data_IF_697662391943
#
_entry.id   IF_697662391943
#
_cell.length_a   1.000
_cell.length_b   1.000
_cell.length_c   1.000
_cell.angle_alpha   90.00
_cell.angle_beta   90.00
_cell.angle_gamma   90.00
#
_symmetry.space_group_name_H-M   'P 1'
#
loop_
_entity.id
_entity.type
_entity.pdbx_description
1 polymer ?
#
# COMPACT_ATOMS: atom_id res chain seq x y z
N UNK A 1 14.63 -16.10 -10.58
CA UNK A 1 14.01 -14.40 -9.49
C UNK A 1 14.57 -14.74 -7.77
N UNK A 2 15.08 -15.65 -7.68
CA UNK A 2 15.05 -15.89 -5.89
C UNK A 2 17.06 -15.41 -6.01
N UNK A 3 17.40 -16.00 -7.24
CA UNK A 3 19.00 -15.45 -7.23
C UNK A 3 20.12 -14.40 -7.03
N UNK A 4 18.57 -13.33 -7.57
CA UNK A 4 19.77 -11.38 -7.45
C UNK A 4 18.51 -11.01 -6.43
N UNK A 5 18.30 -10.28 -5.29
CA UNK A 5 17.25 -9.84 -4.07
C UNK A 5 16.61 -8.65 -4.60
N UNK A 6 15.35 -8.52 -4.95
CA UNK A 6 14.93 -6.98 -5.84
C UNK A 6 15.31 -5.82 -4.59
N UNK A 7 15.97 -4.87 -5.12
CA UNK A 7 16.73 -3.61 -4.15
C UNK A 7 14.96 -3.00 -4.09
N UNK A 8 13.87 -3.23 -4.28
CA UNK A 8 12.33 -2.53 -3.62
C UNK A 8 11.44 -3.91 -3.87
N UNK A 9 11.10 -4.36 -3.18
CA UNK A 9 9.82 -5.58 -2.49
C UNK A 9 8.20 -4.22 -3.00
N UNK A 10 7.55 -4.44 -3.96
CA UNK A 10 6.32 -3.57 -4.10
C UNK A 10 5.15 -4.38 -4.60
N UNK A 11 4.32 -4.02 -4.04
CA UNK A 11 2.64 -4.81 -4.88
C UNK A 11 2.09 -3.16 -5.14
N UNK A 12 1.22 -3.67 -6.47
CA UNK A 12 0.27 -2.71 -7.15
C UNK A 12 -0.73 -3.17 -6.62
N UNK A 13 -1.76 -2.33 -6.02
CA UNK A 13 -3.41 -2.64 -6.43
C UNK A 13 -3.97 -1.63 -7.24
N UNK A 14 -4.23 -2.42 -8.44
CA UNK A 14 -4.94 -1.56 -9.48
C UNK A 14 -5.60 -2.73 -10.62
N UNK A 15 -6.39 -2.29 -10.53
CA UNK A 15 -7.26 -1.82 -10.21
C UNK A 15 -7.81 -2.47 -8.37
N UNK A 16 -7.80 -1.36 -7.34
CA UNK A 16 -8.47 -1.65 -6.25
C UNK A 16 -10.59 -2.10 -6.09
N UNK A 17 -10.32 -3.11 -6.29
CA UNK A 17 -12.25 -3.74 -6.69
C UNK A 17 -12.42 -3.97 -5.28
N UNK A 18 -11.84 -4.19 -4.47
CA UNK A 18 -12.53 -4.53 -3.07
C UNK A 18 -11.52 -4.33 -1.43
N UNK A 19 -12.10 -4.22 -0.45
CA UNK A 19 -11.33 -3.99 0.67
C UNK A 19 -9.86 -5.06 0.90
N UNK A 20 -8.78 -4.21 1.34
CA UNK A 20 -7.26 -5.06 1.53
C UNK A 20 -6.92 -4.97 2.94
N UNK A 21 -6.92 -5.96 3.53
CA UNK A 21 -5.71 -5.60 4.85
C UNK A 21 -4.89 -6.47 5.06
N UNK A 22 -3.58 -5.53 5.21
CA UNK A 22 -2.27 -6.42 5.34
C UNK A 22 -2.38 -7.25 6.73
N UNK A 23 -1.77 -7.94 6.82
CA UNK A 23 -1.53 -9.26 7.61
C UNK A 23 -0.23 -9.12 7.86
N UNK A 24 0.18 -9.80 9.28
CA UNK A 24 1.45 -10.32 9.20
C UNK A 24 1.64 -11.84 9.05
N UNK A 25 2.90 -12.05 8.33
CA UNK A 25 3.13 -13.55 8.18
C UNK A 25 3.07 -13.70 9.40
N UNK A 26 2.20 -15.31 9.55
CA UNK A 26 2.10 -15.89 10.45
C UNK A 26 2.98 -16.84 11.79
N UNK A 27 3.99 -17.01 10.74
CA UNK A 27 5.41 -17.44 11.58
C UNK A 27 5.62 -15.74 12.46
N UNK A 28 5.87 -14.45 11.97
CA UNK A 28 5.72 -13.57 12.89
C UNK A 28 5.07 -13.50 13.88
N UNK A 29 3.85 -14.00 14.00
CA UNK A 29 2.74 -13.47 15.11
C UNK A 29 3.80 -13.97 16.76
N UNK A 30 3.94 -14.71 17.06
CA UNK A 30 4.91 -15.32 18.53
C UNK A 30 5.68 -14.17 18.55
N UNK A 31 6.62 -13.79 17.49
CA UNK A 31 7.77 -12.48 17.57
C UNK A 31 6.84 -11.11 17.84
N UNK A 32 5.99 -10.92 17.18
CA UNK A 32 4.96 -9.62 17.28
C UNK A 32 4.33 -9.28 18.74
N UNK A 33 3.83 -10.67 19.34
CA UNK A 33 3.50 -10.65 20.75
C UNK A 33 4.85 -10.29 21.20
N UNK A 34 5.61 -10.78 21.42
CA UNK A 34 6.78 -10.21 22.04
C UNK A 34 7.28 -9.05 21.83
N UNK A 35 7.31 -8.35 20.91
CA UNK A 35 7.57 -7.17 20.47
C UNK A 35 6.74 -6.05 20.91
N UNK A 36 5.24 -6.57 21.19
CA UNK A 36 4.10 -5.58 22.00
C UNK A 36 4.91 -5.45 23.38
N UNK A 37 5.73 -5.56 23.94
CA UNK A 37 6.03 -5.27 25.16
C UNK A 37 7.20 -4.38 25.04
N UNK A 38 8.02 -3.40 24.25
CA UNK A 38 9.12 -2.98 23.53
C UNK A 38 8.60 -1.87 22.28
N UNK A 39 9.63 -0.73 22.34
CA UNK A 39 9.21 0.38 21.63
C UNK A 39 9.03 0.03 20.32
N UNK A 40 8.06 0.88 19.55
CA UNK A 40 6.81 0.67 18.37
C UNK A 40 7.85 1.06 16.78
N UNK A 41 9.35 0.96 16.65
CA UNK A 41 10.09 1.74 16.14
C UNK A 41 10.12 0.97 14.92
N UNK A 42 9.92 -0.52 14.49
CA UNK A 42 10.81 -0.87 13.30
C UNK A 42 9.40 -2.23 12.62
N UNK A 43 8.32 -1.87 12.03
CA UNK A 43 8.08 -2.78 11.89
C UNK A 43 7.30 -3.09 10.05
N UNK A 44 7.92 -2.63 9.32
CA UNK A 44 8.20 -3.26 7.98
C UNK A 44 7.90 -4.64 7.85
N UNK A 45 8.16 -5.46 8.63
CA UNK A 45 8.06 -7.15 8.60
C UNK A 45 6.39 -7.02 8.63
N UNK A 46 5.89 -6.28 9.43
CA UNK A 46 4.47 -6.50 9.28
C UNK A 46 3.55 -6.74 7.89
N UNK A 47 4.15 -5.98 6.81
CA UNK A 47 3.68 -6.40 5.55
C UNK A 47 4.38 -7.20 5.14
N UNK A 48 4.91 -8.31 5.79
CA UNK A 48 5.73 -9.35 5.06
C UNK A 48 6.76 -8.86 3.90
N UNK A 49 7.24 -7.63 4.54
CA UNK A 49 8.67 -6.65 4.11
C UNK A 49 8.55 -6.34 2.80
N UNK A 50 6.94 -5.76 2.16
CA UNK A 50 6.91 -4.94 1.54
C UNK A 50 7.12 -3.61 1.65
N UNK A 51 7.88 -2.95 0.80
CA UNK A 51 8.60 -1.79 1.03
C UNK A 51 8.18 -0.67 0.05
N UNK A 52 7.15 -0.84 -0.79
CA UNK A 52 6.07 0.16 -1.10
C UNK A 52 5.22 -0.09 -1.83
N UNK A 53 4.11 0.35 -2.13
CA UNK A 53 2.35 0.55 -1.98
C UNK A 53 1.69 1.37 -3.16
N UNK A 54 1.47 0.93 -4.40
CA UNK A 54 0.70 1.49 -5.27
C UNK A 54 -0.89 1.07 -5.55
N UNK A 55 -1.23 2.35 -5.23
CA UNK A 55 -2.87 2.10 -5.23
C UNK A 55 -3.55 2.82 -6.33
N UNK A 56 -4.83 2.24 -6.83
CA UNK A 56 -5.24 3.02 -8.10
C UNK A 56 -6.63 2.20 -8.45
N UNK A 57 -7.72 3.29 -8.71
CA UNK A 57 -8.89 2.62 -9.81
C UNK A 57 -8.68 2.01 -10.77
N UNK A 58 -9.84 1.46 -11.74
CA UNK A 58 -9.75 1.18 -12.81
C UNK A 58 -9.73 2.23 -14.36
N UNK A 59 -9.29 2.15 -15.14
CA UNK A 59 -9.82 3.43 -16.58
C UNK A 59 -10.11 2.79 -17.51
N UNK A 60 -10.75 3.28 -18.08
CA UNK A 60 -11.20 2.31 -19.26
C UNK A 60 -12.99 2.94 -19.86
N UNK A 61 -13.69 2.12 -21.04
CA UNK A 61 -14.78 1.81 -20.71
C UNK A 61 -15.22 0.98 -19.61
N UNK A 62 -16.63 1.43 -19.29
CA UNK A 62 -17.19 0.53 -17.99
C UNK A 62 -16.14 0.16 -17.10
N UNK A 63 -15.53 1.19 -16.34
CA UNK A 63 -14.93 1.38 -15.22
C UNK A 63 -15.22 0.65 -14.52
N UNK A 64 -14.77 -0.64 -13.45
CA UNK A 64 -15.06 -0.34 -12.00
C UNK A 64 -15.23 0.66 -10.61
N UNK A 65 -16.13 1.05 -10.28
CA UNK A 65 -15.59 2.06 -9.17
C UNK A 65 -15.22 1.77 -7.94
N UNK A 66 -14.17 1.68 -7.90
CA UNK A 66 -12.89 2.17 -6.37
C UNK A 66 -14.03 2.86 -5.03
N UNK A 67 -14.05 2.41 -3.85
CA UNK A 67 -14.12 3.05 -2.80
C UNK A 67 -13.31 3.47 -2.26
N UNK A 68 -13.48 4.73 -1.93
CA UNK A 68 -12.31 5.71 -1.48
C UNK A 68 -12.14 4.99 -0.37
N UNK A 69 -12.88 5.09 0.48
CA UNK A 69 -12.81 3.98 1.98
C UNK A 69 -11.63 2.85 1.76
N UNK A 70 -11.62 2.22 1.15
CA UNK A 70 -10.53 0.91 0.55
C UNK A 70 -9.71 1.25 0.49
N UNK A 71 -8.93 2.69 -0.82
CA UNK A 71 -7.93 3.44 -0.43
C UNK A 71 -7.60 3.67 0.95
N UNK A 72 -8.23 4.85 1.33
CA UNK A 72 -7.91 5.20 2.54
C UNK A 72 -7.55 4.25 3.71
N UNK A 73 -8.48 3.44 3.56
CA UNK A 73 -7.61 2.12 5.08
C UNK A 73 -6.49 1.14 4.89
N UNK A 74 -6.25 1.64 3.40
CA UNK A 74 -4.80 0.90 3.10
C UNK A 74 -3.60 1.96 3.23
N UNK A 75 -3.93 3.17 2.87
CA UNK A 75 -3.12 3.90 3.70
C UNK A 75 -2.70 4.33 4.80
N UNK A 76 -3.69 4.29 5.65
CA UNK A 76 -3.72 4.27 6.96
C UNK A 76 -2.98 3.24 7.62
N UNK A 77 -3.35 2.04 6.83
CA UNK A 77 -2.68 0.76 7.15
C UNK A 77 -1.07 0.90 6.77
N UNK A 78 -0.75 1.50 5.43
CA UNK A 78 0.92 1.39 4.91
C UNK A 78 1.61 2.37 6.15
N UNK A 79 0.79 4.09 6.46
CA UNK A 79 1.13 4.85 7.63
C UNK A 79 1.70 4.33 8.72
N UNK A 80 0.89 3.41 9.64
CA UNK A 80 1.07 3.22 10.68
C UNK A 80 2.27 2.07 10.62
N UNK A 81 3.23 2.02 9.57
CA UNK A 81 4.37 1.13 9.47
C UNK A 81 5.30 2.03 8.73
N UNK A 82 5.05 2.72 8.54
CA UNK A 82 5.93 3.89 7.75
C UNK A 82 6.23 3.22 6.36
N UNK A 83 5.80 2.76 5.45
CA UNK A 83 5.67 2.14 4.05
C UNK A 83 5.17 2.95 3.24
N UNK A 84 5.41 3.62 2.43
CA UNK A 84 5.26 4.75 1.50
C UNK A 84 4.20 4.20 0.30
N UNK A 85 3.47 5.20 0.25
CA UNK A 85 2.31 4.82 -0.67
C UNK A 85 2.19 5.80 -1.76
N UNK A 86 2.21 5.35 -3.34
CA UNK A 86 2.00 5.98 -4.68
C UNK A 86 0.20 5.75 -4.88
N UNK A 87 -0.38 6.74 -4.63
CA UNK A 87 -1.89 7.04 -5.14
C UNK A 87 -2.24 7.39 -6.23
N UNK A 88 -1.88 6.36 -7.05
CA UNK A 88 -2.20 6.59 -8.90
C UNK A 88 -3.31 7.38 -9.65
N UNK A 89 -4.63 7.15 -9.10
CA UNK A 89 -5.55 7.58 -9.98
C UNK A 89 -6.73 7.14 -8.91
N UNK A 90 -8.36 7.66 -9.36
CA UNK A 90 -9.67 7.04 -8.83
C UNK A 90 -9.73 6.31 -10.21
N UNK A 91 -11.18 5.30 -9.67
CA UNK A 91 -11.48 4.91 -11.32
C UNK A 91 -12.13 5.59 -11.79
N UNK A 92 -11.82 5.60 -13.32
CA UNK A 92 -12.67 6.72 -14.11
C UNK A 92 -12.44 6.48 -15.85
N UNK A 93 -13.06 7.26 -16.77
CA UNK A 93 -12.61 6.53 -18.18
C UNK A 93 -11.50 7.14 -18.26
N UNK A 94 -10.45 8.07 -18.10
CA UNK A 94 -9.19 8.17 -18.00
C UNK A 94 -8.63 8.23 -17.08
N UNK A 95 -7.21 7.68 -17.43
CA UNK A 95 -6.08 7.08 -16.30
C UNK A 95 -5.52 8.86 -15.73
N UNK A 96 -4.81 8.51 -14.57
CA UNK A 96 -4.45 9.64 -14.17
C UNK A 96 -4.93 10.33 -13.57
N UNK A 97 -6.49 10.63 -13.18
CA UNK A 97 -7.28 11.37 -13.05
C UNK A 97 -7.22 10.92 -11.35
N UNK A 98 -7.44 11.96 -10.23
CA UNK A 98 -8.12 12.71 -9.38
C UNK A 98 -9.15 12.11 -8.95
N UNK A 99 -10.53 12.58 -9.89
CA UNK A 99 -11.92 12.05 -9.33
C UNK A 99 -12.19 12.53 -7.96
N UNK A 100 -12.77 11.83 -8.12
CA UNK A 100 -13.44 11.73 -6.06
C UNK A 100 -12.48 11.66 -4.69
N UNK A 101 -10.93 11.39 -4.92
CA UNK A 101 -10.18 10.76 -4.03
C UNK A 101 -9.39 12.71 -3.41
N UNK A 102 -9.69 12.47 -2.52
CA UNK A 102 -9.42 13.89 -1.55
C UNK A 102 -8.23 14.17 -1.61
N UNK A 103 -8.02 15.37 -1.35
CA UNK A 103 -6.50 15.98 -1.74
C UNK A 103 -5.44 15.35 -0.51
N UNK A 104 -5.73 14.78 0.66
CA UNK A 104 -4.77 14.50 1.70
C UNK A 104 -4.42 13.23 0.76
N UNK A 105 -5.57 12.37 0.30
CA UNK A 105 -4.99 11.09 -0.44
C UNK A 105 -4.10 11.41 -1.77
N UNK A 106 -4.80 12.11 -2.16
CA UNK A 106 -4.32 12.22 -3.54
C UNK A 106 -2.89 13.23 -3.80
N UNK A 107 -2.49 13.83 -2.68
CA UNK A 107 -0.89 13.91 -2.76
C UNK A 107 -0.11 12.80 -2.13
N UNK A 108 -0.51 12.05 -1.70
CA UNK A 108 0.71 10.81 -1.66
C UNK A 108 0.94 10.10 -2.94
N UNK A 109 2.23 10.50 -2.98
CA UNK A 109 3.11 10.48 -4.08
C UNK A 109 4.45 10.15 -3.82
N UNK A 110 4.49 9.09 -2.78
CA UNK A 110 5.59 8.18 -2.24
C UNK A 110 6.05 7.75 -2.78
N UNK A 111 7.69 7.65 -2.90
CA UNK A 111 8.73 6.37 -3.43
C UNK A 111 9.68 6.11 -2.76
N UNK A 112 9.84 4.42 -2.48
CA UNK A 112 10.57 3.96 -1.78
C UNK A 112 12.44 4.43 -1.44
N UNK A 113 12.84 4.45 -0.37
CA UNK A 113 14.20 4.45 -0.67
C UNK A 113 14.92 3.45 -0.81
N UNK A 114 15.99 3.69 -2.39
CA UNK A 114 16.13 2.85 -2.64
C UNK A 114 17.77 2.40 -2.22
N UNK A 115 18.48 1.48 -1.28
CA UNK A 115 19.59 1.89 -0.40
C UNK A 115 20.06 0.60 -1.64
N UNK A 116 21.22 1.31 -2.41
CA UNK A 116 22.84 1.43 -3.38
C UNK A 116 23.90 0.33 -2.40
#
# INVERSE_FOLDING_TARGET
LLRVPAAVRFVSIEPLLGPLTFRPKAENVGQMLQLMEMEVAHLPEMLGGIGWVIIGGESGPNYRPMKIEWLESIVDQCSTVGVPVFVKQDSGRWPGKQGRIPDRLWKRKEFPEVRR
#
